data_IF_959481339211
#
_entry.id   IF_959481339211
#
_cell.length_a   1.000
_cell.length_b   1.000
_cell.length_c   1.000
_cell.angle_alpha   90.00
_cell.angle_beta   90.00
_cell.angle_gamma   90.00
#
_symmetry.space_group_name_H-M   'P 1'
#
loop_
_entity.id
_entity.type
_entity.pdbx_description
1 polymer ?
#
# COMPACT_ATOMS: atom_id res chain seq x y z
N UNK A 1 59.17 67.19 15.90
CA UNK A 1 58.84 65.30 17.04
C UNK A 1 57.37 65.49 16.00
N UNK A 2 57.45 64.45 15.33
CA UNK A 2 56.52 63.99 14.74
C UNK A 2 55.96 62.74 14.91
N UNK A 3 54.61 62.77 15.38
CA UNK A 3 53.81 61.67 15.69
C UNK A 3 53.00 60.65 14.74
N UNK A 4 53.07 59.61 14.30
CA UNK A 4 53.01 58.67 13.33
C UNK A 4 51.75 57.59 14.19
N UNK A 5 50.11 58.01 13.68
CA UNK A 5 49.61 57.34 14.22
C UNK A 5 49.20 56.09 13.51
N UNK A 6 49.60 54.80 13.54
CA UNK A 6 49.23 53.52 13.07
C UNK A 6 47.66 52.99 13.18
N UNK A 7 46.93 52.83 12.01
CA UNK A 7 45.87 52.73 11.98
C UNK A 7 45.65 51.15 11.93
N UNK A 8 45.46 50.16 12.97
CA UNK A 8 44.97 49.09 12.96
C UNK A 8 43.84 48.39 12.30
N UNK A 9 44.08 48.28 11.32
CA UNK A 9 42.20 47.97 10.53
C UNK A 9 41.93 46.24 11.33
N UNK A 10 41.66 45.62 11.87
CA UNK A 10 40.56 44.08 11.98
C UNK A 10 40.07 44.36 11.34
N UNK A 11 40.54 42.93 10.69
CA UNK A 11 39.26 42.22 9.89
C UNK A 11 38.74 41.00 10.54
N UNK A 12 37.45 41.43 10.69
CA UNK A 12 35.90 40.84 11.26
C UNK A 12 36.04 39.52 10.30
N UNK A 13 36.46 38.09 10.48
CA UNK A 13 35.70 37.36 9.20
C UNK A 13 35.03 36.62 10.21
N UNK A 14 33.90 36.98 9.73
CA UNK A 14 32.69 36.80 9.80
C UNK A 14 32.02 35.26 9.63
N UNK A 15 32.41 34.01 10.45
CA UNK A 15 31.92 32.64 10.37
C UNK A 15 30.18 32.64 9.88
N UNK A 16 30.16 32.57 8.97
CA UNK A 16 28.56 32.36 8.16
C UNK A 16 28.32 30.97 9.17
N UNK A 17 27.94 30.83 10.39
CA UNK A 17 27.67 29.66 10.52
C UNK A 17 26.40 28.86 9.29
N UNK A 18 26.46 27.89 9.03
CA UNK A 18 25.77 26.84 8.15
C UNK A 18 24.97 26.41 9.11
N UNK A 19 23.44 26.97 9.26
CA UNK A 19 22.55 26.44 9.61
C UNK A 19 21.91 25.03 9.20
N UNK A 20 22.16 24.15 10.03
CA UNK A 20 21.46 22.79 9.42
C UNK A 20 20.31 22.94 8.47
N UNK A 21 20.34 22.70 7.40
CA UNK A 21 18.84 22.63 6.85
C UNK A 21 17.95 21.77 6.99
N UNK A 22 17.08 21.55 7.70
CA UNK A 22 16.06 20.58 8.48
C UNK A 22 15.50 20.31 6.83
N UNK A 23 15.66 18.79 7.10
CA UNK A 23 14.97 18.19 5.81
C UNK A 23 14.00 18.52 5.86
N UNK A 24 13.06 18.33 4.53
CA UNK A 24 11.67 18.74 4.37
C UNK A 24 11.07 17.12 4.99
N UNK A 25 9.72 17.11 5.75
CA UNK A 25 8.95 16.27 6.03
C UNK A 25 8.43 15.64 5.52
N UNK A 26 7.57 14.84 4.97
CA UNK A 26 6.34 14.39 3.89
C UNK A 26 5.80 13.88 5.25
N UNK A 27 4.60 14.38 5.03
CA UNK A 27 3.63 13.18 6.12
C UNK A 27 2.91 11.98 5.05
N UNK A 28 2.86 10.95 5.65
CA UNK A 28 2.47 9.60 4.82
C UNK A 28 1.19 8.76 5.53
N UNK A 29 0.22 8.99 4.83
CA UNK A 29 -1.27 8.08 4.95
C UNK A 29 -0.38 6.47 4.93
N UNK A 30 -1.56 5.83 5.81
CA UNK A 30 -1.31 4.62 6.07
C UNK A 30 -2.33 4.30 6.71
N UNK A 31 -2.87 2.60 6.93
CA UNK A 31 -3.93 2.27 8.05
C UNK A 31 -3.61 1.94 9.02
N UNK A 32 -2.29 1.95 9.10
CA UNK A 32 -1.12 1.13 10.88
C UNK A 32 -2.10 0.02 11.21
N UNK A 33 -2.81 -1.03 10.62
CA UNK A 33 -3.36 -2.21 10.79
C UNK A 33 -3.51 -3.21 10.22
N UNK A 34 -2.75 -2.76 8.48
CA UNK A 34 -2.92 -3.96 7.91
C UNK A 34 -1.34 -4.53 7.51
N UNK A 35 -1.00 -5.44 8.51
CA UNK A 35 -0.16 -6.12 8.34
C UNK A 35 -0.43 -7.23 7.29
N UNK A 36 0.70 -7.21 6.14
CA UNK A 36 2.17 -7.17 6.54
C UNK A 36 2.67 -5.94 5.76
N UNK A 37 1.47 -4.64 5.31
CA UNK A 37 2.53 -4.00 4.62
C UNK A 37 2.28 -2.84 5.24
N UNK A 38 1.66 -2.56 5.79
CA UNK A 38 1.72 -0.88 6.99
C UNK A 38 0.64 -1.79 8.25
N UNK A 39 1.35 -1.43 9.64
CA UNK A 39 1.47 -1.89 10.52
C UNK A 39 1.74 -1.00 11.59
N UNK A 40 1.46 -1.22 12.96
CA UNK A 40 1.81 -0.76 13.91
C UNK A 40 2.29 -2.02 14.78
N UNK A 41 3.42 -2.20 15.28
CA UNK A 41 4.05 -3.65 15.93
C UNK A 41 3.41 -3.32 17.46
N UNK A 42 3.81 -4.23 18.46
CA UNK A 42 3.85 -4.16 19.80
C UNK A 42 4.30 -3.24 20.42
N UNK A 43 5.49 -2.82 20.10
CA UNK A 43 6.24 -1.32 20.39
C UNK A 43 5.73 0.17 19.93
N UNK A 44 5.21 -0.13 19.63
CA UNK A 44 4.35 0.89 18.89
C UNK A 44 4.62 1.48 17.39
N UNK A 45 5.78 1.04 16.84
CA UNK A 45 6.60 1.49 15.58
C UNK A 45 5.82 1.02 14.66
N UNK A 46 6.24 1.87 13.72
CA UNK A 46 5.59 1.70 12.39
C UNK A 46 6.33 0.66 11.82
N UNK A 47 5.79 -0.68 11.01
CA UNK A 47 6.23 -1.85 10.31
C UNK A 47 5.70 -1.84 8.91
N UNK A 48 6.21 -3.34 8.37
CA UNK A 48 5.38 -3.78 7.09
C UNK A 48 6.62 -3.25 5.67
N UNK A 49 5.79 -3.95 4.72
CA UNK A 49 6.72 -3.77 3.74
C UNK A 49 6.01 -2.36 2.63
N UNK A 50 4.94 -1.45 2.80
CA UNK A 50 4.96 0.00 2.63
C UNK A 50 5.09 1.03 3.10
N UNK A 51 5.74 0.52 4.55
CA UNK A 51 6.85 0.87 5.50
C UNK A 51 8.19 1.15 4.90
N UNK A 52 8.75 -0.02 4.63
CA UNK A 52 10.04 0.07 3.88
C UNK A 52 9.80 0.46 2.94
N UNK A 53 9.14 0.58 1.81
CA UNK A 53 9.25 1.63 0.48
C UNK A 53 8.97 2.86 1.01
N UNK A 54 8.37 3.50 1.71
CA UNK A 54 8.47 4.84 2.24
C UNK A 54 9.66 5.41 2.72
N UNK A 55 10.00 4.63 3.61
CA UNK A 55 11.36 4.39 4.24
C UNK A 55 12.95 5.47 2.82
N UNK A 56 12.42 3.85 1.84
CA UNK A 56 13.15 3.50 0.81
C UNK A 56 13.17 4.87 -0.09
N UNK A 57 12.39 5.10 0.07
CA UNK A 57 11.89 6.88 -1.61
C UNK A 57 12.64 8.36 -0.15
N UNK A 58 12.45 8.05 0.68
CA UNK A 58 12.31 9.26 1.93
C UNK A 58 14.17 9.29 1.94
N UNK A 59 15.12 8.00 1.99
CA UNK A 59 16.29 8.19 2.36
C UNK A 59 16.89 8.67 0.47
N UNK A 60 16.20 8.12 -0.44
CA UNK A 60 16.71 9.02 -2.28
C UNK A 60 16.31 9.91 -1.96
N UNK A 61 15.14 10.63 -1.55
CA UNK A 61 15.01 11.94 -2.22
C UNK A 61 15.25 13.12 -0.81
N UNK A 62 15.77 12.59 0.24
CA UNK A 62 16.51 13.62 1.24
C UNK A 62 15.75 14.30 2.27
N UNK A 63 14.68 13.31 2.51
CA UNK A 63 13.89 14.09 3.37
C UNK A 63 13.23 13.39 4.62
N UNK A 64 12.35 14.08 5.73
CA UNK A 64 11.98 12.90 6.54
C UNK A 64 10.91 12.27 6.79
N UNK A 65 10.38 11.51 6.95
CA UNK A 65 8.72 11.05 7.45
C UNK A 65 8.35 11.23 8.75
N UNK A 66 6.68 11.51 8.45
CA UNK A 66 5.89 11.43 9.77
C UNK A 66 4.72 10.33 9.14
N UNK A 67 4.11 9.46 9.74
CA UNK A 67 2.77 8.47 9.06
C UNK A 67 1.81 8.77 10.14
N UNK A 68 0.80 9.11 9.15
CA UNK A 68 -0.85 9.34 9.33
C UNK A 68 -1.47 8.56 9.48
N UNK A 69 -1.86 7.81 10.41
CA UNK A 69 -2.70 6.95 10.52
C UNK A 69 -4.87 7.14 10.18
N UNK A 70 -5.02 6.18 9.17
CA UNK A 70 -6.15 6.83 9.02
C UNK A 70 -7.26 5.24 7.82
N UNK A 71 -7.94 5.11 8.27
CA UNK A 71 -9.01 4.29 7.81
C UNK A 71 -8.94 3.94 6.53
N UNK A 72 -9.08 3.21 5.96
CA UNK A 72 -8.98 2.95 4.36
C UNK A 72 -10.20 3.67 3.26
N UNK A 73 -11.30 3.79 4.39
CA UNK A 73 -12.40 4.56 3.02
C UNK A 73 -12.24 5.99 3.27
N UNK A 74 -11.32 6.32 4.30
CA UNK A 74 -11.26 8.09 4.64
C UNK A 74 -9.79 8.26 4.17
N UNK A 75 -8.78 7.66 3.32
CA UNK A 75 -7.63 7.74 2.84
C UNK A 75 -7.35 8.73 1.73
N UNK A 76 -8.56 8.79 0.30
CA UNK A 76 -8.44 9.34 -0.63
C UNK A 76 -8.86 10.71 -0.04
N UNK A 77 -10.15 11.22 0.35
CA UNK A 77 -10.54 12.23 1.21
C UNK A 77 -9.49 13.08 1.75
N UNK A 78 -8.51 12.44 2.98
CA UNK A 78 -7.69 13.10 3.38
C UNK A 78 -6.34 13.35 2.87
N UNK A 79 -6.16 12.95 2.14
CA UNK A 79 -5.26 13.07 1.10
C UNK A 79 -5.78 14.43 0.44
N UNK A 80 -6.94 14.78 -0.15
CA UNK A 80 -7.49 15.68 -1.34
C UNK A 80 -7.62 16.76 -0.01
N UNK A 81 -8.10 16.42 1.41
CA UNK A 81 -7.79 17.58 2.27
C UNK A 81 -6.75 17.92 3.04
N UNK A 82 -5.38 17.32 2.19
CA UNK A 82 -3.96 17.73 3.11
C UNK A 82 -3.79 17.37 4.18
N UNK A 83 -4.75 16.47 5.01
CA UNK A 83 -4.27 15.60 5.63
C UNK A 83 -2.58 14.89 6.38
N UNK A 84 -2.19 14.43 5.06
CA UNK A 84 -1.02 13.92 4.83
C UNK A 84 -0.62 14.18 3.09
N UNK A 85 0.80 13.76 2.95
CA UNK A 85 1.86 14.79 1.24
C UNK A 85 1.19 13.30 0.38
N UNK A 86 1.31 12.39 1.15
CA UNK A 86 1.54 10.99 0.40
C UNK A 86 1.03 9.96 0.68
N UNK A 87 0.45 9.00 -0.58
CA UNK A 87 -0.73 7.46 0.33
C UNK A 87 0.20 6.59 -0.17
N UNK A 88 0.79 5.81 1.07
CA UNK A 88 1.61 4.41 0.49
C UNK A 88 1.28 3.52 1.54
N UNK A 89 -0.06 2.66 1.13
CA UNK A 89 -0.96 2.12 1.81
C UNK A 89 -1.49 1.04 0.83
N UNK A 90 -0.78 0.26 0.22
CA UNK A 90 -0.90 -0.50 -0.82
C UNK A 90 -2.16 -0.14 -1.70
N UNK A 91 -2.16 0.40 -1.89
CA UNK A 91 -3.30 1.50 -3.09
C UNK A 91 -3.56 1.33 -4.31
N UNK A 92 -4.43 0.59 -5.13
CA UNK A 92 -3.94 0.19 -6.51
C UNK A 92 -3.78 1.12 -7.50
N UNK A 93 -3.62 1.64 -9.09
CA UNK A 93 -3.71 2.45 -9.21
C UNK A 93 -4.73 2.03 -10.39
N UNK A 94 -6.16 2.75 -10.38
CA UNK A 94 -6.85 3.10 -10.68
C UNK A 94 -7.67 3.98 -12.07
N UNK A 95 -7.88 3.72 -12.90
CA UNK A 95 -8.56 5.14 -13.59
C UNK A 95 -9.29 5.98 -12.88
N UNK A 96 -10.40 5.32 -12.14
CA UNK A 96 -11.30 6.20 -11.28
C UNK A 96 -10.26 7.04 -10.17
N UNK A 97 -9.44 6.34 -9.45
CA UNK A 97 -7.86 7.10 -8.86
C UNK A 97 -7.82 8.00 -9.41
N UNK A 98 -6.96 7.63 -10.71
CA UNK A 98 -6.03 8.67 -11.48
C UNK A 98 -6.77 9.91 -12.36
N UNK A 99 -8.20 9.98 -12.19
CA UNK A 99 -9.05 10.90 -12.41
C UNK A 99 -8.92 12.40 -10.79
N UNK A 100 -8.82 11.25 -10.09
CA UNK A 100 -8.52 12.31 -8.59
C UNK A 100 -7.41 12.36 -8.02
N UNK A 101 -5.90 12.18 -8.10
CA UNK A 101 -4.73 12.06 -7.48
C UNK A 101 -4.01 11.22 -8.94
N UNK A 102 -2.56 11.97 -8.82
CA UNK A 102 -1.13 11.06 -9.07
C UNK A 102 -1.40 9.76 -8.92
N UNK A 103 -0.39 8.98 -9.47
CA UNK A 103 0.22 7.85 -8.80
C UNK A 103 1.46 7.66 -9.64
N UNK A 104 2.49 7.42 -8.91
CA UNK A 104 3.96 6.58 -9.41
C UNK A 104 3.93 5.17 -9.74
N UNK A 105 5.11 4.97 -10.70
CA UNK A 105 5.08 3.86 -11.25
C UNK A 105 4.51 2.94 -10.14
N UNK A 106 4.06 1.37 -10.41
CA UNK A 106 3.90 0.62 -9.10
C UNK A 106 5.14 0.14 -8.75
N UNK A 107 4.76 -0.17 -7.34
CA UNK A 107 5.94 -0.66 -6.29
C UNK A 107 5.64 -1.80 -6.13
N UNK A 108 4.78 -2.67 -6.50
CA UNK A 108 3.99 -4.10 -6.27
C UNK A 108 2.90 -4.15 -7.37
N UNK A 109 2.50 -6.11 -7.36
CA UNK A 109 1.61 -6.63 -8.33
C UNK A 109 0.37 -6.17 -6.97
N UNK A 110 -0.93 -5.39 -7.15
CA UNK A 110 -2.47 -5.60 -7.16
C UNK A 110 -3.33 -6.63 -7.83
N UNK A 111 -3.60 -7.55 -7.05
CA UNK A 111 -4.48 -8.63 -6.74
C UNK A 111 -5.26 -9.57 -5.95
N UNK A 112 -6.31 -9.47 -5.93
CA UNK A 112 -7.44 -10.27 -4.95
C UNK A 112 -7.60 -11.69 -4.64
N UNK A 113 -8.27 -12.08 -3.79
CA UNK A 113 -8.57 -13.94 -4.19
C UNK A 113 -10.05 -13.96 -2.86
N UNK A 114 -10.34 -14.94 -2.88
CA UNK A 114 -11.30 -15.02 -2.18
C UNK A 114 -11.09 -16.04 -1.53
N UNK A 115 -11.57 -16.09 0.29
CA UNK A 115 -11.56 -17.07 1.12
C UNK A 115 -12.98 -17.38 1.28
N UNK A 116 -12.91 -19.05 1.79
CA UNK A 116 -14.49 -19.18 2.38
C UNK A 116 -13.46 -21.01 3.20
N UNK A 117 -14.71 -21.42 4.01
CA UNK A 117 -14.72 -22.29 4.85
C UNK A 117 -14.12 -23.66 3.99
N UNK A 118 -13.18 -24.40 4.18
CA UNK A 118 -12.69 -25.92 3.51
C UNK A 118 -13.72 -26.56 3.43
N UNK A 119 -14.63 -26.81 4.25
CA UNK A 119 -15.79 -27.79 4.11
C UNK A 119 -17.00 -27.61 3.38
N UNK A 120 -17.23 -26.02 3.01
CA UNK A 120 -18.18 -25.80 2.10
C UNK A 120 -18.45 -26.58 0.83
N UNK A 121 -17.31 -27.15 0.40
CA UNK A 121 -17.50 -27.49 -1.00
C UNK A 121 -17.67 -26.18 -2.02
N UNK A 122 -17.16 -25.15 -1.77
CA UNK A 122 -17.58 -24.50 -3.01
C UNK A 122 -16.86 -24.15 -4.32
N UNK A 123 -18.14 -24.29 -5.25
CA UNK A 123 -17.47 -24.02 -6.83
C UNK A 123 -18.15 -22.69 -7.12
N UNK A 124 -17.04 -21.78 -7.15
CA UNK A 124 -17.26 -20.49 -7.63
C UNK A 124 -16.70 -20.24 -8.35
N UNK A 125 -15.87 -20.65 -9.23
CA UNK A 125 -15.19 -20.33 -10.65
C UNK A 125 -15.68 -21.83 -11.70
N UNK A 126 -15.34 -21.56 -12.81
CA UNK A 126 -15.26 -22.66 -13.57
C UNK A 126 -13.50 -22.88 -13.93
N UNK A 127 -13.27 -24.13 -14.95
CA UNK A 127 -11.81 -24.16 -14.92
C UNK A 127 -10.96 -23.36 -15.88
N UNK A 128 -11.59 -22.27 -16.24
CA UNK A 128 -10.79 -21.39 -17.02
C UNK A 128 -10.44 -20.21 -16.05
N UNK A 129 -11.20 -20.70 -14.74
CA UNK A 129 -10.95 -19.10 -13.73
C UNK A 129 -11.81 -17.78 -13.64
N UNK A 130 -13.14 -18.30 -14.88
CA UNK A 130 -14.00 -17.11 -14.72
C UNK A 130 -15.24 -17.35 -13.71
N UNK A 131 -15.62 -16.31 -12.53
CA UNK A 131 -16.50 -16.51 -11.69
C UNK A 131 -17.72 -17.50 -12.85
N UNK A 132 -18.49 -17.89 -11.66
CA UNK A 132 -20.23 -18.52 -11.88
C UNK A 132 -20.90 -17.98 -11.01
N UNK A 133 -21.51 -16.12 -11.92
CA UNK A 133 -22.49 -15.10 -10.82
C UNK A 133 -23.38 -16.01 -10.21
N UNK A 134 -23.78 -17.46 -10.70
CA UNK A 134 -24.95 -18.14 -9.81
C UNK A 134 -24.75 -18.79 -8.43
N UNK A 135 -23.63 -19.28 -8.67
CA UNK A 135 -22.49 -19.81 -7.50
C UNK A 135 -22.49 -19.01 -6.47
N UNK A 136 -22.51 -17.35 -6.37
CA UNK A 136 -22.51 -16.40 -5.21
C UNK A 136 -23.76 -15.89 -4.85
N UNK A 137 -24.92 -16.46 -4.98
CA UNK A 137 -26.83 -16.45 -4.72
C UNK A 137 -26.51 -16.86 -3.41
N UNK A 138 -26.85 -15.72 -2.24
CA UNK A 138 -27.53 -15.84 -1.02
C UNK A 138 -25.75 -16.38 -0.22
N UNK A 139 -25.10 -16.71 -0.64
CA UNK A 139 -23.36 -16.04 0.21
C UNK A 139 -23.61 -14.58 0.56
N UNK A 140 -23.11 -14.20 2.07
CA UNK A 140 -22.83 -13.04 2.34
C UNK A 140 -21.30 -13.16 2.07
N UNK A 141 -20.99 -12.01 1.48
CA UNK A 141 -19.58 -12.04 0.50
C UNK A 141 -19.17 -10.52 1.62
N UNK A 142 -17.95 -10.95 2.56
CA UNK A 142 -16.99 -9.79 3.09
C UNK A 142 -16.49 -9.12 2.14
N UNK A 143 -16.46 -7.44 2.26
CA UNK A 143 -15.53 -7.04 1.17
C UNK A 143 -15.39 -5.51 1.83
N UNK A 144 -13.95 -4.84 1.91
CA UNK A 144 -13.49 -3.81 2.66
C UNK A 144 -14.34 -2.60 1.68
N UNK A 145 -15.28 -1.88 2.37
CA UNK A 145 -15.58 -0.22 1.93
C UNK A 145 -14.77 0.12 0.55
N UNK A 146 -14.92 0.75 -0.29
CA UNK A 146 -13.67 2.09 -1.37
C UNK A 146 -12.49 0.96 -1.73
N UNK A 147 -12.65 -0.22 -1.41
CA UNK A 147 -11.80 -1.05 -2.19
C UNK A 147 -12.35 -0.80 -4.16
N UNK A 148 -10.98 -1.65 -4.47
CA UNK A 148 -11.07 -2.33 -5.48
C UNK A 148 -11.53 -3.56 -5.43
N UNK A 149 -11.68 -4.13 -4.78
CA UNK A 149 -12.16 -5.73 -4.26
C UNK A 149 -14.24 -5.58 -4.59
N UNK A 150 -14.64 -4.55 -3.51
CA UNK A 150 -15.77 -3.76 -3.75
C UNK A 150 -16.15 -4.04 -5.40
N UNK A 151 -15.60 -2.76 -5.66
CA UNK A 151 -15.64 -2.70 -7.29
C UNK A 151 -15.72 -3.92 -8.33
N UNK A 152 -14.90 -4.88 -8.16
CA UNK A 152 -15.02 -6.30 -8.85
C UNK A 152 -16.07 -6.96 -8.59
N UNK A 153 -16.41 -7.22 -7.45
CA UNK A 153 -18.05 -7.95 -6.49
C UNK A 153 -18.91 -7.15 -7.22
N UNK A 154 -19.30 -5.94 -6.98
CA UNK A 154 -20.33 -4.88 -7.43
C UNK A 154 -20.23 -5.16 -8.81
N UNK A 155 -19.48 -5.51 -9.68
CA UNK A 155 -19.71 -5.03 -11.09
C UNK A 155 -19.98 -7.11 -11.71
N UNK A 156 -18.61 -8.18 -10.80
CA UNK A 156 -19.11 -9.27 -11.80
C UNK A 156 -20.31 -10.44 -11.34
N UNK A 157 -20.68 -9.74 -9.99
CA UNK A 157 -21.20 -10.79 -9.17
C UNK A 157 -22.90 -10.17 -8.38
N UNK A 158 -23.62 -9.14 -9.21
CA UNK A 158 -24.88 -8.77 -8.65
C UNK A 158 -25.47 -9.15 -7.74
N UNK A 159 -25.87 -10.27 -7.96
CA UNK A 159 -26.34 -11.44 -7.10
C UNK A 159 -25.84 -11.82 -6.02
N UNK A 160 -24.81 -11.21 -5.25
CA UNK A 160 -23.99 -11.80 -4.34
C UNK A 160 -24.64 -10.41 -2.98
N UNK A 161 -24.60 -11.14 -1.98
CA UNK A 161 -25.16 -10.17 -0.33
C UNK A 161 -23.66 -10.04 0.00
N UNK A 162 -23.43 -8.78 -0.82
CA UNK A 162 -22.37 -7.75 -0.02
C UNK A 162 -22.49 -7.35 1.49
N UNK A 163 -21.58 -8.01 2.06
CA UNK A 163 -21.40 -7.10 3.49
C UNK A 163 -20.18 -5.91 4.02
N UNK A 164 -20.01 -4.89 4.28
CA UNK A 164 -19.36 -3.90 3.76
C UNK A 164 -18.39 -3.65 4.56
N UNK A 165 -17.23 -3.85 5.42
CA UNK A 165 -16.53 -3.56 5.69
C UNK A 165 -15.54 -2.82 6.19
N UNK A 166 -15.06 -2.01 7.28
CA UNK A 166 -13.88 -0.44 7.72
C UNK A 166 -12.73 -1.01 7.14
N UNK A 167 -12.56 -2.50 7.63
CA UNK A 167 -10.88 -2.71 7.27
C UNK A 167 -11.50 -4.54 7.02
N UNK A 168 -10.22 -5.20 6.78
CA UNK A 168 -10.15 -6.70 6.76
C UNK A 168 -10.02 -7.45 8.10
N UNK A 169 -9.59 -6.85 9.36
CA UNK A 169 -9.54 -7.41 10.57
C UNK A 169 -11.44 -8.07 11.27
N UNK A 170 -12.01 -7.22 10.77
CA UNK A 170 -13.51 -7.11 11.37
C UNK A 170 -13.69 -8.50 9.92
N UNK A 171 -13.42 -7.99 9.00
CA UNK A 171 -13.83 -9.45 7.85
C UNK A 171 -13.76 -10.11 8.43
N UNK A 172 -12.29 -10.52 8.21
CA UNK A 172 -11.78 -11.74 8.62
C UNK A 172 -12.12 -12.79 9.94
N UNK A 173 -12.30 -11.45 10.66
CA UNK A 173 -13.03 -11.97 12.28
C UNK A 173 -14.59 -12.43 12.07
N UNK A 174 -15.46 -11.93 11.09
CA UNK A 174 -16.84 -11.99 10.94
C UNK A 174 -16.73 -13.56 9.95
N UNK A 175 -15.52 -13.77 9.36
CA UNK A 175 -15.75 -15.03 8.71
C UNK A 175 -15.52 -16.14 8.94
N UNK A 176 -14.31 -16.28 10.19
CA UNK A 176 -13.98 -16.69 11.02
C UNK A 176 -15.36 -17.38 12.01
N UNK A 177 -15.77 -16.27 12.66
CA UNK A 177 -17.25 -16.40 13.07
C UNK A 177 -18.65 -16.73 12.16
N UNK A 178 -18.48 -17.70 11.34
CA UNK A 178 -18.95 -17.37 10.29
C UNK A 178 -20.72 -16.76 9.98
N UNK A 179 -20.24 -15.08 10.35
CA UNK A 179 -21.06 -14.27 9.92
C UNK A 179 -20.94 -13.91 8.63
N UNK A 180 -20.18 -13.97 7.47
CA UNK A 180 -20.12 -14.26 6.41
C UNK A 180 -19.70 -15.50 5.94
N UNK A 181 -19.56 -15.57 4.78
CA UNK A 181 -19.45 -16.92 4.46
C UNK A 181 -18.13 -17.36 3.25
N UNK A 182 -17.98 -15.92 2.92
CA UNK A 182 -16.72 -15.88 2.12
C UNK A 182 -16.53 -13.99 1.66
N UNK A 183 -14.96 -13.76 1.88
CA UNK A 183 -14.00 -12.99 1.76
C UNK A 183 -13.14 -12.24 1.06
N UNK A 184 -13.32 -11.44 0.56
CA UNK A 184 -12.01 -11.03 -0.99
C UNK A 184 -10.59 -10.04 -0.23
N UNK A 185 -9.28 -10.50 -0.29
CA UNK A 185 -8.52 -9.54 0.32
C UNK A 185 -7.55 -9.96 -0.68
N UNK A 186 -6.33 -9.23 -0.12
CA UNK A 186 -4.71 -9.56 -1.03
C UNK A 186 -4.65 -10.70 -0.29
N UNK A 187 -4.21 -11.77 -1.73
CA UNK A 187 -4.03 -13.29 -1.02
C UNK A 187 -2.50 -13.08 0.09
N UNK A 188 -1.54 -12.08 0.48
CA UNK A 188 -0.93 -12.08 0.94
C UNK A 188 -0.80 -11.68 2.15
N UNK A 189 -2.02 -11.31 3.22
CA UNK A 189 -2.20 -10.25 3.93
C UNK A 189 -3.41 -11.85 4.34
N UNK A 190 -4.37 -12.42 3.50
CA UNK A 190 -5.01 -13.37 4.21
C UNK A 190 -4.35 -14.16 4.46
N UNK A 191 -3.06 -14.54 3.76
CA UNK A 191 -2.02 -15.49 4.00
C UNK A 191 -1.64 -15.51 5.54
N UNK A 192 -0.49 -14.66 5.50
CA UNK A 192 0.17 -14.34 6.55
C UNK A 192 -0.49 -14.07 7.79
N UNK A 193 -1.43 -13.18 7.73
CA UNK A 193 -2.72 -12.98 8.60
C UNK A 193 -3.87 -13.64 9.43
N UNK A 194 -3.81 -14.40 8.55
CA UNK A 194 -4.92 -15.53 8.33
C UNK A 194 -5.04 -17.33 8.57
N UNK A 195 -4.86 -17.06 6.87
CA UNK A 195 -4.90 -18.96 7.07
C UNK A 195 -3.73 -19.57 7.51
N UNK A 196 -2.31 -18.74 7.63
CA UNK A 196 -1.12 -19.56 8.23
C UNK A 196 -1.32 -19.50 10.17
N UNK A 197 -2.61 -19.02 10.77
CA UNK A 197 -2.61 -18.56 11.94
C UNK A 197 -3.72 -20.21 12.26
N UNK A 198 -3.87 -20.29 13.56
CA UNK A 198 -4.60 -21.27 14.30
C UNK A 198 -6.42 -21.04 13.99
N UNK A 199 -6.84 -19.95 14.25
CA UNK A 199 -8.02 -19.32 13.53
C UNK A 199 -8.14 -19.50 12.11
N UNK A 200 -7.24 -19.40 11.46
CA UNK A 200 -7.82 -19.75 9.75
C UNK A 200 -7.42 -21.32 9.15
N UNK A 201 -7.11 -22.09 9.79
CA UNK A 201 -6.94 -23.10 9.81
C UNK A 201 -8.06 -24.23 9.20
N UNK A 202 -9.52 -23.70 9.28
CA UNK A 202 -10.77 -24.13 8.63
C UNK A 202 -10.94 -23.49 7.75
N UNK A 203 -9.97 -22.29 6.85
CA UNK A 203 -10.48 -21.78 5.87
C UNK A 203 -9.54 -22.18 4.58
N UNK A 204 -9.68 -21.77 3.46
CA UNK A 204 -8.83 -21.92 2.06
C UNK A 204 -9.39 -20.53 0.80
N UNK A 205 -8.23 -20.77 -0.03
CA UNK A 205 -8.66 -19.92 -1.05
C UNK A 205 -9.36 -20.21 -2.09
N UNK A 206 -10.92 -20.54 -2.19
CA UNK A 206 -11.44 -20.82 -3.36
C UNK A 206 -11.78 -19.79 -4.48
N UNK A 207 -10.90 -19.52 -4.80
CA UNK A 207 -11.13 -18.47 -5.91
C UNK A 207 -9.29 -18.79 -6.47
N UNK A 208 -9.16 -18.83 -7.75
CA UNK A 208 -7.87 -18.24 -8.64
C UNK A 208 -7.26 -17.00 -8.25
N UNK A 209 -5.94 -16.29 -8.40
CA UNK A 209 -5.87 -14.92 -8.46
C UNK A 209 -6.84 -14.37 -9.05
N UNK A 210 -7.24 -13.37 -8.85
CA UNK A 210 -8.50 -12.22 -9.50
C UNK A 210 -7.15 -10.55 -9.72
N UNK A 211 -7.03 -10.36 -10.63
CA UNK A 211 -6.29 -9.29 -11.33
C UNK A 211 -6.26 -8.77 -12.32
N UNK A 212 -7.58 -8.63 -12.85
CA UNK A 212 -8.21 -7.81 -13.85
C UNK A 212 -7.89 -6.13 -13.91
N UNK A 213 -7.13 -6.11 -15.36
CA UNK A 213 -6.65 -4.89 -14.62
C UNK A 213 -7.62 -3.79 -14.75
N UNK A 214 -8.85 -4.10 -15.24
CA UNK A 214 -9.76 -2.97 -15.04
C UNK A 214 -10.40 -2.71 -13.54
N UNK A 215 -10.15 -3.44 -12.74
CA UNK A 215 -10.08 -3.07 -11.22
C UNK A 215 -9.40 -3.23 -10.31
N UNK A 216 -8.32 -3.71 -11.00
CA UNK A 216 -6.80 -3.74 -10.31
C UNK A 216 -5.85 -2.89 -10.40
N UNK A 217 -5.43 -2.69 -11.77
CA UNK A 217 -4.88 -1.50 -12.71
C UNK A 217 -3.59 -2.51 -12.59
N UNK A 218 -2.45 -1.65 -13.17
CA UNK A 218 -0.85 -2.07 -13.50
C UNK A 218 -0.20 -2.32 -12.18
N UNK A 219 -1.32 -2.34 -10.96
CA UNK A 219 -0.59 -2.62 -9.41
C UNK A 219 -0.55 -1.57 -8.63
N UNK A 220 -0.04 -1.74 -7.48
CA UNK A 220 0.11 -0.70 -6.50
C UNK A 220 1.10 0.66 -6.69
N UNK A 221 0.72 2.13 -6.40
CA UNK A 221 1.42 3.01 -6.48
C UNK A 221 1.20 3.90 -5.24
N UNK A 222 2.55 4.96 -5.41
CA UNK A 222 2.29 5.97 -4.32
C UNK A 222 1.24 7.26 -4.73
N UNK A 223 0.21 6.92 -3.67
CA UNK A 223 -0.46 8.51 -4.12
C UNK A 223 -0.13 9.59 -3.89
N UNK A 224 -0.11 10.90 -4.43
CA UNK A 224 -0.32 11.92 -4.22
C UNK A 224 -1.04 13.07 -5.02
N UNK A 225 -1.28 14.32 -4.20
CA UNK A 225 -2.38 15.43 -4.69
C UNK A 225 -1.68 15.69 -6.37
N UNK A 226 -2.71 15.82 -7.36
CA UNK A 226 -2.40 16.33 -8.47
C UNK A 226 -1.48 18.08 -8.73
N UNK A 227 -0.95 18.23 -9.55
CA UNK A 227 0.03 19.13 -9.30
C UNK A 227 1.25 19.07 -9.09
N UNK A 228 1.85 18.05 -8.38
CA UNK A 228 3.16 18.21 -7.73
C UNK A 228 4.55 17.45 -8.46
N UNK A 229 4.29 17.78 -9.79
CA UNK A 229 4.79 16.71 -10.92
C UNK A 229 6.56 16.73 -10.32
N UNK A 230 7.26 17.63 -9.52
CA UNK A 230 8.92 17.59 -9.40
C UNK A 230 8.72 16.47 -8.24
N UNK A 231 7.66 16.47 -7.32
CA UNK A 231 7.57 15.40 -6.13
C UNK A 231 7.69 13.83 -6.57
N UNK A 232 6.17 13.87 -7.71
CA UNK A 232 6.20 12.59 -8.37
C UNK A 232 7.62 11.69 -8.96
N UNK A 233 8.16 12.97 -9.78
CA UNK A 233 9.36 12.64 -10.48
C UNK A 233 10.41 12.07 -9.53
N UNK A 234 10.46 12.75 -8.45
CA UNK A 234 11.25 12.51 -7.07
C UNK A 234 11.21 10.79 -6.85
N UNK A 235 10.13 10.64 -6.37
CA UNK A 235 9.40 9.54 -6.06
C UNK A 235 9.71 8.23 -6.56
N UNK A 236 9.55 7.99 -8.37
CA UNK A 236 8.89 7.73 -9.36
C UNK A 236 10.86 7.07 -9.52
N UNK A 237 11.84 8.39 -9.48
CA UNK A 237 13.13 7.73 -9.74
C UNK A 237 13.77 7.28 -8.40
N UNK A 238 13.06 7.33 -7.49
CA UNK A 238 13.32 6.95 -6.06
C UNK A 238 13.24 4.92 -6.80
N UNK A 239 11.88 5.19 -6.49
CA UNK A 239 11.55 3.76 -6.79
C UNK A 239 12.19 3.03 -8.12
N UNK A 240 12.61 3.63 -9.14
CA UNK A 240 13.28 2.97 -10.45
C UNK A 240 14.51 2.94 -9.72
N UNK A 241 15.63 3.42 -9.30
CA UNK A 241 16.29 2.68 -8.33
C UNK A 241 16.69 2.11 -7.59
N UNK A 242 15.24 1.74 -6.52
CA UNK A 242 15.21 0.59 -5.94
C UNK A 242 14.64 -0.70 -6.96
N UNK A 243 13.84 -0.32 -7.87
CA UNK A 243 14.07 -1.39 -8.64
C UNK A 243 15.32 -2.17 -9.21
N UNK A 244 15.80 -0.91 -9.70
CA UNK A 244 17.58 -1.92 -10.48
C UNK A 244 18.68 -2.26 -8.74
N UNK A 245 18.64 -1.75 -8.04
CA UNK A 245 19.42 -1.67 -7.28
C UNK A 245 19.24 -2.94 -6.24
N UNK A 246 17.95 -3.71 -6.33
CA UNK A 246 17.32 -5.02 -5.96
C UNK A 246 16.57 -4.55 -4.08
N UNK A 247 16.88 -3.04 -4.16
CA UNK A 247 16.09 -3.10 -2.38
C UNK A 247 14.55 -3.26 -2.31
N UNK A 248 13.76 -3.19 -3.25
CA UNK A 248 12.03 -3.54 -3.01
C UNK A 248 12.31 -4.98 -3.00
N UNK A 249 13.14 -5.80 -3.76
CA UNK A 249 12.87 -7.35 -3.68
C UNK A 249 13.58 -7.75 -2.10
N UNK A 250 14.72 -6.59 -1.56
CA UNK A 250 15.11 -7.04 -0.16
C UNK A 250 14.10 -6.79 0.37
N UNK A 251 13.34 -5.95 0.27
CA UNK A 251 12.46 -5.31 1.47
C UNK A 251 11.46 -6.21 1.11
N UNK A 252 10.80 -6.79 0.06
CA UNK A 252 9.76 -7.79 0.20
C UNK A 252 10.59 -8.80 0.84
N UNK A 253 10.92 -9.27 0.30
CA UNK A 253 11.57 -11.12 0.82
C UNK A 253 11.77 -10.83 2.57
N UNK A 254 11.44 -9.78 3.62
CA UNK A 254 11.19 -9.87 4.84
C UNK A 254 10.18 -10.53 4.95
N UNK A 255 8.93 -10.10 4.15
CA UNK A 255 7.93 -10.45 4.48
C UNK A 255 7.19 -11.38 3.61
N UNK A 256 7.54 -11.67 2.95
CA UNK A 256 7.09 -13.05 1.68
C UNK A 256 7.94 -14.22 1.18
N UNK A 257 8.21 -14.83 1.07
CA UNK A 257 8.63 -16.01 0.57
C UNK A 257 8.76 -15.73 -1.20
N UNK A 258 8.14 -15.19 -1.81
CA UNK A 258 7.83 -14.92 -3.30
C UNK A 258 7.80 -13.54 -3.30
N UNK A 259 7.93 -13.29 -5.02
CA UNK A 259 8.46 -11.68 -5.25
C UNK A 259 6.78 -11.32 -5.62
N UNK A 260 6.66 -10.62 -5.01
CA UNK A 260 5.66 -9.77 -5.22
C UNK A 260 5.71 -8.38 -6.44
N UNK A 261 6.56 -8.78 -6.65
CA UNK A 261 7.19 -7.81 -8.54
C UNK A 261 5.96 -7.58 -9.15
N UNK A 262 5.37 -6.44 -9.93
CA UNK A 262 4.94 -6.25 -11.31
C UNK A 262 5.79 -7.35 -12.53
N UNK A 263 4.91 -8.16 -13.22
CA UNK A 263 5.66 -8.68 -14.34
C UNK A 263 6.54 -8.19 -15.23
N UNK A 264 7.61 -8.19 -15.57
CA UNK A 264 8.30 -7.70 -16.64
C UNK A 264 9.48 -6.63 -15.66
N UNK A 265 9.19 -6.78 -14.80
CA UNK A 265 10.36 -5.88 -14.11
C UNK A 265 11.11 -6.94 -13.67
N UNK A 266 12.66 -6.66 -14.38
CA UNK A 266 13.78 -6.94 -14.08
C UNK A 266 14.34 -6.82 -13.12
N UNK A 267 14.53 -7.82 -11.90
CA UNK A 267 15.68 -7.39 -10.98
C UNK A 267 16.86 -7.93 -11.38
N UNK A 268 17.64 -7.31 -10.63
CA UNK A 268 19.25 -7.45 -11.15
C UNK A 268 20.21 -7.97 -11.01
N UNK A 269 19.76 -8.71 -12.42
CA UNK A 269 20.83 -10.42 -12.64
C UNK A 269 20.26 -11.43 -13.10
N UNK A 270 19.02 -10.71 -14.22
CA UNK A 270 18.48 -11.91 -15.11
C UNK A 270 18.74 -10.83 -17.05
#
# INVERSE_FOLDING_TARGET
MKFMIGLMSAAIVGLAGAMPAHAETLRVGMECTYAPFNYRTPEGEMAGYDVDVAKGIAERIGVDLEYVCQEWDGMLPALLASKFDLIVASMSITEERKQKIDFSIPYRVSLGRILGAKDAGLKLFDDAGKPNPEAFNGLRFGVERASTYAKWVEAKLPGAEIVLYDGAQPMLLDLQNGRIDIAITNPMKAYLDFLSKENGAGFEFVSPPIDEVEYFGPGVGVGLRKGNDELLAKIDKALEDMIKDGSLEKYSSKYFPFSIQPSGWKGVGE
#
